data_IF_862314900699
#
_entry.id   IF_862314900699
#
_cell.length_a   1.000
_cell.length_b   1.000
_cell.length_c   1.000
_cell.angle_alpha   90.00
_cell.angle_beta   90.00
_cell.angle_gamma   90.00
#
_symmetry.space_group_name_H-M   'P 1'
#
loop_
_entity.id
_entity.type
_entity.pdbx_description
1 polymer ?
#
# COMPACT_ATOMS: atom_id res chain seq x y z
N UNK A 1 -9.59 -1.58 10.07
CA UNK A 1 -9.61 0.11 9.66
C UNK A 1 -8.38 1.04 9.86
N UNK A 2 -7.85 1.52 9.33
CA UNK A 2 -6.65 2.77 10.20
C UNK A 2 -7.15 3.97 9.15
N UNK A 3 -5.41 4.64 9.19
CA UNK A 3 -5.75 6.02 8.29
C UNK A 3 -4.72 5.50 6.92
N UNK A 4 -4.80 6.50 5.72
CA UNK A 4 -4.56 6.19 4.41
C UNK A 4 -3.64 7.34 4.27
N UNK A 5 -2.43 7.88 3.84
CA UNK A 5 -1.25 8.73 3.43
C UNK A 5 -1.16 8.55 1.90
N UNK A 6 -0.33 9.51 1.54
CA UNK A 6 0.60 9.03 0.37
C UNK A 6 2.32 8.76 0.56
N UNK A 7 2.82 8.58 -0.63
CA UNK A 7 4.35 8.46 -0.67
C UNK A 7 4.94 8.51 -2.11
N UNK A 8 6.26 8.69 -2.45
CA UNK A 8 6.55 8.47 -3.75
C UNK A 8 7.43 7.18 -3.71
N UNK A 9 7.10 6.32 -4.71
CA UNK A 9 7.60 4.88 -4.91
C UNK A 9 9.20 5.35 -5.05
N UNK A 10 9.79 4.02 -5.27
CA UNK A 10 10.84 3.72 -5.96
C UNK A 10 11.00 2.67 -5.70
N UNK A 11 12.49 1.65 -5.40
CA UNK A 11 12.52 0.25 -5.02
C UNK A 11 11.99 -0.18 -4.03
N UNK A 12 11.02 -1.13 -4.26
CA UNK A 12 9.55 -1.67 -2.64
C UNK A 12 10.89 -2.88 -2.78
N UNK A 13 9.77 -3.00 -1.05
CA UNK A 13 10.07 -4.32 -0.22
C UNK A 13 9.76 -5.56 -1.35
N UNK A 14 8.69 -5.42 -2.54
CA UNK A 14 8.54 -6.77 -2.89
C UNK A 14 9.50 -6.90 -4.04
N UNK A 15 10.60 -5.92 -4.19
CA UNK A 15 11.29 -5.89 -5.53
C UNK A 15 11.58 -5.34 -6.70
N UNK A 16 10.56 -4.72 -7.30
CA UNK A 16 9.92 -3.97 -8.23
C UNK A 16 10.29 -2.54 -8.53
N UNK A 17 10.92 -1.80 -9.21
CA UNK A 17 10.83 -0.61 -8.78
C UNK A 17 9.26 0.11 -9.58
N UNK A 18 8.66 1.13 -8.67
CA UNK A 18 7.49 1.92 -8.82
C UNK A 18 7.59 3.73 -9.18
N UNK A 19 6.31 3.74 -9.67
CA UNK A 19 6.46 5.38 -9.72
C UNK A 19 5.43 5.93 -9.74
N UNK A 20 5.38 7.01 -9.21
CA UNK A 20 4.01 7.81 -8.35
C UNK A 20 2.80 7.56 -9.23
N UNK A 21 3.07 6.86 -11.01
CA UNK A 21 1.51 6.60 -11.81
C UNK A 21 0.85 5.29 -11.21
N UNK A 22 1.97 4.18 -10.69
CA UNK A 22 1.26 3.26 -10.58
C UNK A 22 0.27 2.74 -9.33
N UNK A 23 -0.66 2.15 -9.56
CA UNK A 23 -1.63 2.18 -8.73
C UNK A 23 -1.22 1.32 -7.23
N UNK A 24 -0.44 1.12 -6.58
CA UNK A 24 0.09 0.57 -5.45
C UNK A 24 -0.25 1.05 -4.31
N UNK A 25 0.21 -0.18 -3.25
CA UNK A 25 0.25 0.41 -1.65
C UNK A 25 1.06 -0.43 -1.07
N UNK A 26 1.80 0.21 0.04
CA UNK A 26 2.32 -0.11 0.98
C UNK A 26 1.60 -0.06 2.41
N UNK A 27 2.14 -1.54 2.48
CA UNK A 27 1.33 -2.00 3.81
C UNK A 27 1.83 -2.11 4.96
N UNK A 28 1.16 -1.50 6.24
CA UNK A 28 1.87 -1.44 8.05
C UNK A 28 2.57 -2.49 7.88
N UNK A 29 4.13 -2.33 8.36
CA UNK A 29 4.98 -3.78 8.77
C UNK A 29 4.41 -4.76 9.39
N UNK A 30 3.42 -4.92 10.63
CA UNK A 30 2.70 -5.76 11.17
C UNK A 30 1.36 -6.29 10.37
N UNK A 31 1.02 -6.11 9.54
CA UNK A 31 0.11 -6.59 8.25
C UNK A 31 1.23 -7.25 7.38
N UNK A 32 2.00 -6.08 6.94
CA UNK A 32 2.74 -7.12 5.87
C UNK A 32 3.04 -8.30 6.29
N UNK A 33 3.79 -8.22 7.65
CA UNK A 33 4.12 -9.52 8.36
C UNK A 33 2.72 -10.77 8.97
N UNK A 34 2.18 -10.22 8.75
CA UNK A 34 0.52 -11.45 8.76
C UNK A 34 0.29 -11.91 7.83
N UNK A 35 0.55 -11.39 6.92
CA UNK A 35 -0.07 -12.01 5.18
C UNK A 35 1.25 -12.43 4.62
N UNK A 36 1.10 -13.71 4.24
CA UNK A 36 1.72 -14.76 3.61
C UNK A 36 1.87 -14.29 2.42
N UNK A 37 3.24 -14.26 1.48
CA UNK A 37 2.98 -13.81 0.05
C UNK A 37 2.04 -12.01 -0.14
N UNK A 38 2.28 -11.39 0.90
CA UNK A 38 1.57 -9.86 0.37
C UNK A 38 1.66 -9.27 -1.14
N UNK A 39 2.97 -9.60 -1.34
CA UNK A 39 3.14 -9.23 -2.18
C UNK A 39 2.61 -9.43 -3.48
N UNK A 40 2.28 -8.67 -4.45
CA UNK A 40 0.98 -8.66 -5.50
C UNK A 40 -0.10 -8.98 -5.61
N UNK A 41 -0.63 -9.22 -4.10
CA UNK A 41 -1.94 -9.16 -3.83
C UNK A 41 -3.01 -8.27 -4.25
N UNK A 42 -3.95 -7.60 -4.24
CA UNK A 42 -5.05 -6.66 -4.36
C UNK A 42 -5.61 -6.51 -3.46
N UNK A 43 -5.71 -5.21 -3.11
CA UNK A 43 -6.81 -5.00 -1.61
C UNK A 43 -7.81 -3.75 -2.52
N UNK A 44 -8.96 -4.10 -1.82
CA UNK A 44 -10.16 -2.88 -1.75
C UNK A 44 -9.73 -2.11 -0.46
N UNK A 45 -9.87 -0.80 -0.95
CA UNK A 45 -9.43 0.33 -0.24
C UNK A 45 -10.49 0.96 -0.21
N UNK A 46 -11.42 1.40 1.21
CA UNK A 46 -12.72 2.32 1.05
C UNK A 46 -12.43 3.33 1.78
N UNK A 47 -12.79 4.67 1.60
CA UNK A 47 -12.63 6.10 2.33
C UNK A 47 -13.05 7.05 1.64
N UNK A 48 -13.71 7.86 2.39
CA UNK A 48 -13.78 8.95 1.81
C UNK A 48 -15.31 9.35 0.65
N UNK A 49 -16.19 7.77 0.85
CA UNK A 49 -17.26 7.20 -0.37
C UNK A 49 -17.14 7.10 -1.65
N UNK A 50 -15.37 6.75 -1.21
CA UNK A 50 -14.91 6.23 -2.91
C UNK A 50 -14.48 4.63 -2.18
N UNK A 51 -13.92 4.05 -3.50
CA UNK A 51 -13.40 2.81 -3.39
C UNK A 51 -12.46 2.22 -4.75
N UNK A 52 -11.01 1.80 -4.26
CA UNK A 52 -10.05 1.62 -4.78
C UNK A 52 -9.73 0.40 -5.05
N UNK A 53 -9.30 -0.28 -5.65
CA UNK A 53 -8.39 -1.61 -5.93
C UNK A 53 -7.01 -1.27 -6.44
N UNK A 54 -6.23 -1.67 -5.76
CA UNK A 54 -4.79 -1.45 -5.22
C UNK A 54 -3.56 -2.32 -4.98
N UNK A 55 -2.95 -2.49 -5.47
CA UNK A 55 -1.72 -3.81 -5.82
C UNK A 55 -0.88 -3.55 -4.41
N UNK A 56 -0.71 -4.80 -3.71
CA UNK A 56 0.28 -4.53 -2.45
C UNK A 56 1.76 -4.67 -3.34
N UNK A 57 2.60 -3.79 -3.15
CA UNK A 57 3.66 -3.89 -3.86
C UNK A 57 5.20 -3.30 -2.52
N UNK A 58 4.88 -2.72 -1.72
CA UNK A 58 5.52 -2.51 -0.82
C UNK A 58 5.21 -2.40 0.77
N UNK A 59 5.95 -2.03 1.93
CA UNK A 59 5.84 -2.36 3.02
C UNK A 59 6.37 -0.62 3.63
N UNK A 60 5.52 -0.04 4.61
CA UNK A 60 5.66 0.93 5.70
C UNK A 60 5.43 0.71 6.82
N UNK A 61 7.23 0.80 7.26
CA UNK A 61 7.64 0.40 8.92
C UNK A 61 6.95 1.41 10.11
N UNK A 62 6.86 2.59 9.48
CA UNK A 62 5.96 3.80 10.56
C UNK A 62 4.74 3.51 10.73
N UNK A 63 4.04 2.72 9.71
CA UNK A 63 2.77 3.19 9.36
C UNK A 63 2.08 2.09 10.92
N UNK A 64 1.27 2.70 10.90
CA UNK A 64 0.28 1.73 12.24
C UNK A 64 -0.19 0.63 11.81
N UNK A 65 -0.82 -0.24 12.33
CA UNK A 65 -1.63 -1.06 12.08
C UNK A 65 -3.00 -0.87 11.82
N UNK A 66 -3.37 -1.54 10.25
CA UNK A 66 -4.80 -1.07 9.66
C UNK A 66 -4.20 0.14 8.43
N UNK A 67 -3.15 0.87 8.91
CA UNK A 67 -2.49 2.20 8.11
C UNK A 67 -2.12 1.59 6.78
N UNK A 68 -2.09 2.65 5.83
CA UNK A 68 -1.93 2.52 4.58
C UNK A 68 -1.13 3.29 4.11
N UNK A 69 -0.20 2.88 2.91
CA UNK A 69 0.49 4.16 2.41
C UNK A 69 0.06 4.00 0.78
N UNK A 70 -0.58 5.04 0.00
CA UNK A 70 -1.04 4.98 -1.44
C UNK A 70 -0.04 5.64 -2.35
N UNK A 71 0.74 5.21 -3.09
CA UNK A 71 0.70 6.13 -4.33
C UNK A 71 0.13 7.35 -4.51
N UNK A 72 0.27 8.67 -4.89
CA UNK A 72 -0.27 9.62 -5.82
C UNK A 72 -1.56 9.62 -6.50
N UNK A 73 -1.22 8.72 -7.43
CA UNK A 73 -2.65 8.28 -8.44
C UNK A 73 -3.55 7.18 -8.16
N UNK A 74 -3.00 7.21 -6.68
CA UNK A 74 -4.10 5.94 -5.89
C UNK A 74 -4.93 6.50 -4.79
N UNK A 75 -4.20 7.69 -4.16
CA UNK A 75 -4.83 8.42 -2.83
C UNK A 75 -5.65 9.59 -3.29
#
# INVERSE_FOLDING_TARGET
SGDATYYHPGKTSCGPVHSDDDIIVALSALLFAQVPDACGRYIRVTGNGRQIVVQVADKCPECTEGSIDLTPAAF
#
